data_IF_609775184729
#
_entry.id   IF_609775184729
#
_cell.length_a   1.000
_cell.length_b   1.000
_cell.length_c   1.000
_cell.angle_alpha   90.00
_cell.angle_beta   90.00
_cell.angle_gamma   90.00
#
_symmetry.space_group_name_H-M   'P 1'
#
loop_
_entity.id
_entity.type
_entity.pdbx_description
1 polymer ?
#
# COMPACT_ATOMS: atom_id res chain seq x y z
N UNK A 1 -11.96 -0.66 -6.09
CA UNK A 1 -11.49 0.27 -6.76
C UNK A 1 -9.87 0.68 -6.22
N UNK A 2 -8.98 0.81 -7.54
CA UNK A 2 -7.77 0.60 -7.21
C UNK A 2 -7.13 2.08 -7.24
N UNK A 3 -6.32 2.41 -6.16
CA UNK A 3 -5.73 3.71 -6.18
C UNK A 3 -4.11 3.56 -5.67
N UNK A 4 -3.37 4.59 -6.09
CA UNK A 4 -2.52 4.55 -6.04
C UNK A 4 -1.76 5.47 -4.73
N UNK A 5 -0.87 5.08 -3.91
CA UNK A 5 -1.03 5.63 -2.49
C UNK A 5 0.60 5.86 -1.84
N UNK A 6 0.53 6.29 -1.46
CA UNK A 6 2.24 6.41 -0.55
C UNK A 6 1.98 5.95 0.84
N UNK A 7 2.58 4.83 1.05
CA UNK A 7 3.26 3.97 2.46
C UNK A 7 3.82 5.27 3.57
N UNK A 8 3.03 5.16 4.77
CA UNK A 8 3.41 6.48 5.76
C UNK A 8 3.93 5.53 6.38
N UNK A 9 3.56 4.65 7.19
CA UNK A 9 4.20 3.53 7.92
C UNK A 9 4.03 2.40 8.00
N UNK A 10 4.90 1.46 8.73
CA UNK A 10 4.28 0.01 9.01
C UNK A 10 3.70 -0.07 9.96
N UNK A 11 2.82 -0.91 10.12
CA UNK A 11 2.04 -1.30 11.36
C UNK A 11 2.34 -2.91 11.56
N UNK A 12 2.19 -3.68 12.83
CA UNK A 12 1.78 -4.43 12.55
C UNK A 12 1.11 -5.81 11.80
N UNK A 13 1.10 -6.55 12.25
CA UNK A 13 0.27 -7.81 10.77
C UNK A 13 0.43 -7.45 9.41
N UNK A 14 1.65 -7.31 8.83
CA UNK A 14 1.88 -6.78 7.58
C UNK A 14 0.65 -5.97 6.93
N UNK A 15 0.39 -5.07 7.85
CA UNK A 15 -0.51 -3.84 7.80
C UNK A 15 0.31 -2.46 7.67
N UNK A 16 -0.16 -1.90 6.46
CA UNK A 16 0.84 -0.25 6.54
C UNK A 16 -0.37 0.66 6.65
N UNK A 17 0.13 2.17 6.56
CA UNK A 17 -0.91 2.99 6.95
C UNK A 17 -0.35 3.74 4.96
N UNK A 18 -1.38 4.29 4.32
CA UNK A 18 -1.07 4.72 3.31
C UNK A 18 -1.98 5.51 2.87
N UNK A 19 -1.34 6.62 2.63
CA UNK A 19 -1.91 8.02 2.10
C UNK A 19 -2.11 8.19 0.73
N UNK A 20 -3.49 7.99 0.21
CA UNK A 20 -4.29 8.32 -1.13
C UNK A 20 -3.89 9.67 -1.49
N UNK A 21 -4.30 9.57 -2.91
CA UNK A 21 -4.01 10.98 -3.45
C UNK A 21 -4.56 12.27 -3.08
N UNK A 22 -6.00 11.89 -2.95
CA UNK A 22 -7.16 12.47 -1.74
C UNK A 22 -7.13 13.06 -1.00
N UNK A 23 -6.23 12.42 -0.12
CA UNK A 23 -5.37 12.94 1.08
C UNK A 23 -6.15 12.07 2.29
N UNK A 24 -6.87 11.00 2.00
CA UNK A 24 -7.45 10.63 3.26
C UNK A 24 -6.32 8.71 3.16
N UNK A 25 -6.08 8.74 5.01
CA UNK A 25 -5.41 7.90 5.04
C UNK A 25 -6.08 6.16 5.63
N UNK A 26 -5.71 4.98 4.76
CA UNK A 26 -6.40 4.35 5.02
C UNK A 26 -5.28 3.11 5.87
N UNK A 27 -5.79 2.12 6.35
CA UNK A 27 -5.08 0.89 6.59
C UNK A 27 -5.23 0.21 5.80
N UNK A 28 -3.97 -0.38 4.79
CA UNK A 28 -3.81 -1.24 4.17
C UNK A 28 -2.95 -2.65 4.49
N UNK A 29 -3.90 -3.94 3.95
CA UNK A 29 -3.15 -5.47 3.94
C UNK A 29 -2.45 -5.88 2.98
N UNK A 30 -1.56 -6.35 2.91
CA UNK A 30 -0.47 -6.86 2.17
C UNK A 30 -1.10 -7.85 1.70
N UNK A 31 -0.90 -8.42 0.37
CA UNK A 31 -2.21 -9.41 -0.58
C UNK A 31 -1.03 -10.53 -0.05
N UNK A 32 -1.88 -11.61 -0.32
CA UNK A 32 -0.66 -12.79 -0.22
C UNK A 32 0.01 -12.80 -1.22
N UNK A 33 -0.57 -12.74 -2.79
CA UNK A 33 0.65 -12.68 -3.65
C UNK A 33 1.93 -11.74 -3.72
N UNK A 34 1.80 -10.51 -2.87
CA UNK A 34 3.00 -9.89 -2.56
C UNK A 34 3.53 -10.44 -1.10
N UNK A 35 3.21 -11.23 -0.70
CA UNK A 35 3.94 -11.54 1.06
C UNK A 35 4.84 -13.03 0.19
N UNK A 36 4.17 -13.73 -0.40
CA UNK A 36 5.04 -14.57 -1.12
C UNK A 36 5.99 -14.45 -2.15
N UNK A 37 5.97 -13.16 -2.50
CA UNK A 37 7.47 -12.71 -3.41
C UNK A 37 8.18 -12.15 -2.95
N UNK A 38 8.14 -11.92 -1.71
CA UNK A 38 8.70 -11.39 -0.72
C UNK A 38 9.09 -10.38 -0.80
N UNK A 39 7.83 -9.05 -1.51
CA UNK A 39 8.35 -7.70 -1.47
C UNK A 39 8.26 -6.90 -0.26
N UNK A 40 9.71 -5.93 -0.40
CA UNK A 40 10.12 -5.24 0.56
C UNK A 40 8.82 -4.16 0.53
N UNK A 41 8.51 -3.46 1.54
CA UNK A 41 7.49 -2.38 1.50
C UNK A 41 7.89 -1.53 2.90
N UNK A 42 8.71 -0.36 2.21
CA UNK A 42 8.97 0.32 3.10
C UNK A 42 8.25 2.08 3.01
N UNK A 43 8.91 2.78 4.14
CA UNK A 43 7.47 4.32 4.21
C UNK A 43 8.45 4.89 2.99
N UNK A 44 7.61 5.64 2.28
CA UNK A 44 8.05 6.30 1.41
C UNK A 44 7.34 5.80 0.06
N UNK A 45 7.58 4.89 -0.17
CA UNK A 45 7.17 3.92 -1.22
C UNK A 45 5.78 3.94 -1.63
N UNK A 46 5.69 4.01 -3.30
CA UNK A 46 3.89 4.08 -3.76
C UNK A 46 3.81 3.08 -3.62
N UNK A 47 2.65 2.56 -3.69
CA UNK A 47 1.43 1.07 -3.78
C UNK A 47 0.52 1.78 -4.01
N UNK A 48 -0.19 0.60 -4.88
CA UNK A 48 -1.16 0.12 -5.70
C UNK A 48 -2.55 -0.37 -4.37
N UNK A 49 -3.00 0.28 -4.20
CA UNK A 49 -4.15 -0.57 -3.08
C UNK A 49 -5.47 -0.65 -3.80
N UNK A 50 -6.12 -1.36 -3.15
CA UNK A 50 -7.54 -2.01 -3.68
C UNK A 50 -8.38 -1.35 -2.42
N UNK A 51 -9.52 -0.53 -2.91
CA UNK A 51 -10.16 -0.43 -1.24
C UNK A 51 -11.45 -0.51 -1.86
N UNK A 52 -12.40 -1.48 -0.85
CA UNK A 52 -13.71 -1.91 -0.89
C UNK A 52 -14.69 -0.64 -0.75
N UNK A 53 -15.58 -0.54 -1.71
CA UNK A 53 -16.94 0.31 -1.67
C UNK A 53 -17.66 0.01 -1.04
N UNK A 54 -17.46 -0.97 -0.08
CA UNK A 54 -18.40 -0.99 1.56
C UNK A 54 -17.89 -0.33 2.89
N UNK A 55 -15.67 -0.30 2.46
CA UNK A 55 -15.14 0.38 3.82
C UNK A 55 -14.05 1.03 3.28
N UNK A 56 -14.53 2.38 2.45
CA UNK A 56 -13.32 3.52 2.37
C UNK A 56 -12.23 3.14 3.16
N UNK A 57 -12.03 2.71 4.50
CA UNK A 57 -11.09 3.18 5.21
C UNK A 57 -10.06 1.74 5.15
N UNK A 58 -10.73 0.94 4.40
CA UNK A 58 -9.69 -0.31 4.34
C UNK A 58 -9.15 -0.72 2.89
N UNK A 59 -8.17 -1.18 2.97
CA UNK A 59 -7.38 -1.39 1.17
C UNK A 59 -6.87 -2.41 1.78
N UNK A 60 -6.22 -3.19 0.38
CA UNK A 60 -5.16 -4.46 0.38
C UNK A 60 -4.09 -3.77 -0.69
N UNK A 61 -3.03 -4.19 -0.27
CA UNK A 61 -1.83 -3.85 -1.49
C UNK A 61 -1.89 -4.49 -2.41
N UNK A 62 -1.63 -4.41 -3.27
CA UNK A 62 -1.82 -5.55 -4.71
C UNK A 62 -0.66 -5.45 -5.30
N UNK A 63 0.10 -4.48 -5.48
CA UNK A 63 0.98 -3.80 -6.14
C UNK A 63 1.95 -2.94 -5.86
N UNK A 64 3.50 -3.07 -5.75
CA UNK A 64 4.21 -2.21 -5.22
C UNK A 64 4.65 -1.06 -6.52
N UNK A 65 4.18 -0.31 -6.42
CA UNK A 65 4.52 0.80 -7.64
C UNK A 65 6.34 1.07 -7.38
N UNK A 66 6.71 0.84 -7.95
CA UNK A 66 8.54 0.74 -8.19
C UNK A 66 8.94 2.41 -7.55
N UNK A 67 9.62 2.54 -6.39
CA UNK A 67 9.95 3.79 -5.94
C UNK A 67 10.87 4.36 -7.11
N UNK A 68 10.62 5.82 -6.88
CA UNK A 68 11.55 6.31 -8.10
C UNK A 68 13.18 6.95 -7.67
N UNK A 69 13.45 5.58 -6.93
CA UNK A 69 14.42 5.97 -6.59
C UNK A 69 15.72 5.57 -7.73
N UNK A 70 16.60 6.08 -7.99
CA UNK A 70 17.01 6.03 -8.83
C UNK A 70 17.68 5.12 -9.00
N UNK A 71 18.08 4.65 -9.28
CA UNK A 71 18.89 3.91 -8.53
C UNK A 71 18.96 3.21 -9.56
N UNK A 72 18.72 3.14 -10.03
CA UNK A 72 18.37 2.26 -10.78
C UNK A 72 18.65 2.53 -10.56
#
# INVERSE_FOLDING_TARGET
>A
MEFEGTVLEALPNAAFKVKLPNGHIITAHISGKLRMNYIWILPGDKVTVEVSVYDLTKGRITWRTKAERNGN
#
